data_IF_270409296530
#
_entry.id   IF_270409296530
#
_cell.length_a   1.000
_cell.length_b   1.000
_cell.length_c   1.000
_cell.angle_alpha   90.00
_cell.angle_beta   90.00
_cell.angle_gamma   90.00
#
_symmetry.space_group_name_H-M   'P 1'
#
loop_
_entity.id
_entity.type
_entity.pdbx_description
1 polymer ?
#
# COMPACT_ATOMS: atom_id res chain seq x y z
N UNK A 1 -15.53 2.10 2.19
CA UNK A 1 -14.77 1.16 3.07
C UNK A 1 -13.24 0.85 2.37
N UNK A 2 -12.11 0.30 2.87
CA UNK A 2 -11.25 0.64 2.79
C UNK A 2 -10.91 -1.26 1.44
N UNK A 3 -9.91 -0.62 0.83
CA UNK A 3 -9.47 -1.97 -0.29
C UNK A 3 -9.66 -3.43 0.40
N UNK A 4 -10.04 -4.34 -0.53
CA UNK A 4 -9.77 -5.89 0.11
C UNK A 4 -10.92 -5.86 1.08
N UNK A 5 -11.65 -5.58 1.37
CA UNK A 5 -12.73 -5.43 2.23
C UNK A 5 -13.53 -7.02 2.01
N UNK A 6 -13.75 -7.76 2.58
CA UNK A 6 -14.61 -9.23 2.45
C UNK A 6 -15.87 -8.79 2.24
N UNK A 7 -16.46 -10.17 1.56
CA UNK A 7 -17.62 -9.68 1.15
C UNK A 7 -18.73 -9.63 2.05
N UNK A 8 -18.72 -9.80 3.28
CA UNK A 8 -19.44 -9.91 4.70
C UNK A 8 -19.84 -8.79 5.43
N UNK A 9 -18.18 -7.95 4.99
CA UNK A 9 -17.50 -6.33 5.88
C UNK A 9 -18.80 -5.44 4.73
N UNK A 10 -18.60 -5.75 3.60
CA UNK A 10 -19.25 -5.09 2.17
C UNK A 10 -20.88 -5.16 3.13
N UNK A 11 -21.63 -6.70 2.87
CA UNK A 11 -22.89 -6.35 2.82
C UNK A 11 -23.32 -6.08 4.77
N UNK A 12 -22.26 -5.90 5.45
CA UNK A 12 -22.59 -5.41 6.40
C UNK A 12 -22.94 -3.75 6.74
N UNK A 13 -21.80 -3.29 5.72
CA UNK A 13 -21.90 -1.52 6.00
C UNK A 13 -23.00 -1.20 4.89
N UNK A 14 -23.46 -2.17 3.62
CA UNK A 14 -24.12 -1.68 3.13
C UNK A 14 -25.77 -1.46 3.83
N UNK A 15 -25.99 -2.37 4.72
CA UNK A 15 -27.27 -2.96 5.75
C UNK A 15 -26.96 -1.68 7.06
N UNK A 16 -25.74 -0.83 7.25
CA UNK A 16 -25.63 0.53 8.09
C UNK A 16 -26.12 1.14 7.22
N UNK A 17 -25.44 2.06 6.03
CA UNK A 17 -25.94 2.58 4.77
C UNK A 17 -27.45 2.89 5.18
N UNK A 18 -28.40 1.77 4.70
CA UNK A 18 -29.51 1.61 4.13
C UNK A 18 -30.34 2.15 5.13
N UNK A 19 -29.94 1.31 6.88
CA UNK A 19 -30.78 2.00 7.87
C UNK A 19 -30.57 3.52 7.75
N UNK A 20 -29.72 4.15 7.76
CA UNK A 20 -29.44 5.46 7.91
C UNK A 20 -30.49 6.07 6.41
N UNK A 21 -30.48 5.79 5.14
CA UNK A 21 -31.29 5.88 4.13
C UNK A 21 -32.06 5.80 4.26
N UNK A 22 -33.01 4.94 5.03
CA UNK A 22 -34.27 3.96 5.32
C UNK A 22 -35.16 5.79 5.78
N UNK A 23 -34.01 6.08 6.92
CA UNK A 23 -34.37 7.25 7.79
C UNK A 23 -34.86 8.19 6.94
N UNK A 24 -34.02 8.76 6.20
CA UNK A 24 -34.27 9.88 5.52
C UNK A 24 -35.22 9.79 4.10
N UNK A 25 -35.68 8.56 3.92
CA UNK A 25 -36.75 8.14 2.64
C UNK A 25 -37.85 8.52 2.85
N UNK A 26 -39.13 9.13 2.24
CA UNK A 26 -40.19 9.61 2.48
C UNK A 26 -41.11 8.52 2.57
N UNK A 27 -41.61 8.81 3.93
CA UNK A 27 -42.10 7.65 4.50
C UNK A 27 -41.28 6.33 5.17
N UNK A 28 -40.02 6.86 5.00
CA UNK A 28 -39.65 5.43 5.36
C UNK A 28 -39.61 4.06 4.75
N UNK A 29 -39.57 4.20 3.19
CA UNK A 29 -39.82 3.35 2.38
C UNK A 29 -38.91 3.78 1.37
N UNK A 30 -37.99 2.33 0.70
CA UNK A 30 -37.54 2.17 -0.45
C UNK A 30 -38.56 1.98 -1.62
N UNK A 31 -38.11 2.83 -2.95
CA UNK A 31 -39.25 3.02 -4.41
C UNK A 31 -38.30 2.06 -4.89
N UNK A 32 -37.02 1.67 -4.90
CA UNK A 32 -35.74 0.79 -5.51
C UNK A 32 -34.84 0.71 -5.14
N UNK A 33 -34.02 0.21 -6.05
CA UNK A 33 -31.88 -0.04 -5.41
C UNK A 33 -31.20 0.61 -6.45
N UNK A 34 -30.05 0.95 -6.34
CA UNK A 34 -29.29 1.82 -7.11
C UNK A 34 -27.39 1.08 -6.95
N UNK A 35 -26.74 1.23 -7.69
CA UNK A 35 -25.59 1.03 -7.59
C UNK A 35 -24.83 2.15 -7.77
N UNK A 36 -24.73 3.00 -8.53
CA UNK A 36 -24.88 4.28 -8.86
C UNK A 36 -25.07 5.62 -8.17
N UNK A 37 -23.54 6.11 -7.45
CA UNK A 37 -23.36 7.17 -6.74
C UNK A 37 -23.86 8.33 -6.88
N UNK A 38 -24.21 8.66 -8.41
CA UNK A 38 -24.91 10.06 -8.54
C UNK A 38 -26.29 9.93 -8.23
N UNK A 39 -26.97 8.64 -8.37
CA UNK A 39 -28.14 8.56 -8.47
C UNK A 39 -28.86 8.41 -7.12
N UNK A 40 -27.79 7.19 -6.34
CA UNK A 40 -28.28 7.45 -5.02
C UNK A 40 -27.97 8.94 -4.37
N UNK A 41 -27.43 9.57 -4.29
CA UNK A 41 -27.09 11.56 -3.80
C UNK A 41 -28.21 12.09 -4.49
N UNK A 42 -28.94 11.83 -5.50
CA UNK A 42 -30.12 12.64 -6.25
C UNK A 42 -31.35 11.93 -5.60
N UNK A 43 -31.36 10.94 -5.44
CA UNK A 43 -32.80 10.06 -4.91
C UNK A 43 -32.90 9.13 -3.55
N UNK A 44 -33.06 10.04 -2.16
CA UNK A 44 -33.37 9.34 -1.40
C UNK A 44 -34.06 7.92 -0.65
N UNK A 45 -34.96 8.09 -1.59
CA UNK A 45 -36.04 6.63 -1.83
C UNK A 45 -35.29 5.39 -2.09
N UNK A 46 -33.86 5.56 -2.61
CA UNK A 46 -33.35 4.15 -3.48
C UNK A 46 -32.71 3.93 -2.42
N UNK A 47 -32.87 2.16 -2.40
CA UNK A 47 -31.56 1.54 -1.26
C UNK A 47 -30.21 1.48 -2.34
N UNK A 48 -29.50 1.17 -1.01
CA UNK A 48 -27.69 1.48 -1.79
C UNK A 48 -27.57 -0.58 -2.00
N UNK A 49 -27.27 -0.93 -3.49
CA UNK A 49 -26.91 -1.78 -3.84
C UNK A 49 -25.49 -2.13 -4.39
N UNK A 50 -25.12 -3.39 -4.65
CA UNK A 50 -23.86 -3.32 -5.06
C UNK A 50 -23.45 -4.80 -6.11
N UNK A 51 -22.88 -4.38 -6.98
CA UNK A 51 -22.83 -5.49 -7.58
C UNK A 51 -21.31 -6.32 -7.45
N UNK A 52 -21.41 -7.91 -7.87
CA UNK A 52 -20.38 -8.58 -6.79
C UNK A 52 -19.53 -9.40 -8.39
N UNK A 53 -18.45 -8.74 -8.76
CA UNK A 53 -17.47 -8.73 -9.91
C UNK A 53 -17.16 -10.25 -9.91
N UNK A 54 -17.17 -11.42 -10.46
CA UNK A 54 -16.55 -12.58 -10.81
C UNK A 54 -15.00 -12.44 -10.62
N UNK A 55 -14.06 -12.78 -9.83
CA UNK A 55 -12.80 -12.74 -10.35
C UNK A 55 -12.13 -13.15 -11.67
N UNK A 56 -11.28 -13.16 -12.39
CA UNK A 56 -10.80 -13.23 -13.55
C UNK A 56 -9.60 -13.72 -13.35
N UNK A 57 -8.77 -14.78 -12.66
CA UNK A 57 -7.61 -14.60 -12.11
C UNK A 57 -6.73 -15.24 -13.47
N UNK A 58 -7.20 -16.00 -15.01
CA UNK A 58 -6.51 -15.82 -15.65
C UNK A 58 -5.95 -14.60 -16.40
N UNK A 59 -6.79 -13.84 -16.40
CA UNK A 59 -7.19 -12.71 -17.31
C UNK A 59 -6.13 -11.74 -16.43
N UNK A 60 -5.76 -11.95 -15.16
CA UNK A 60 -4.91 -11.04 -14.24
C UNK A 60 -3.49 -11.34 -14.47
N UNK A 61 -3.31 -12.52 -14.70
CA UNK A 61 -2.17 -13.22 -15.13
C UNK A 61 -1.43 -13.06 -16.11
N UNK A 62 -2.29 -12.91 -17.08
CA UNK A 62 -2.21 -12.49 -18.61
C UNK A 62 -1.03 -11.38 -18.33
N UNK A 63 -2.27 -10.11 -18.06
CA UNK A 63 -1.52 -8.54 -17.95
C UNK A 63 -0.78 -8.64 -17.12
N UNK A 64 0.04 -9.62 -15.88
CA UNK A 64 0.68 -9.58 -15.21
C UNK A 64 2.15 -9.97 -15.90
N UNK A 65 2.30 -11.12 -16.91
CA UNK A 65 2.69 -11.66 -17.97
C UNK A 65 3.36 -10.46 -18.88
N UNK A 66 2.47 -9.83 -19.30
CA UNK A 66 2.83 -8.68 -20.07
C UNK A 66 3.38 -7.54 -19.84
N UNK A 67 3.06 -7.07 -18.46
CA UNK A 67 4.00 -6.58 -17.33
C UNK A 67 5.28 -6.46 -17.35
N UNK A 68 5.36 -7.98 -17.03
CA UNK A 68 6.58 -8.30 -16.84
C UNK A 68 7.42 -8.03 -17.58
N UNK A 69 7.10 -8.81 -19.18
CA UNK A 69 7.91 -8.90 -20.46
C UNK A 69 8.21 -7.47 -20.71
N UNK A 70 7.57 -6.15 -20.28
CA UNK A 70 7.70 -4.91 -20.84
C UNK A 70 9.16 -4.44 -19.76
N UNK A 71 9.02 -4.93 -18.32
CA UNK A 71 9.83 -4.98 -17.42
C UNK A 71 11.02 -5.25 -18.01
N UNK A 72 11.58 -6.55 -18.45
CA UNK A 72 12.65 -7.16 -19.37
C UNK A 72 13.19 -6.41 -20.28
N UNK A 73 12.43 -5.22 -20.65
CA UNK A 73 12.79 -4.59 -21.65
C UNK A 73 14.53 -3.61 -21.10
N UNK A 74 14.32 -3.52 -19.75
CA UNK A 74 14.68 -2.69 -19.12
C UNK A 74 15.65 -2.78 -18.23
N UNK A 75 15.62 -4.32 -17.57
CA UNK A 75 16.39 -4.94 -16.38
C UNK A 75 16.44 -6.32 -16.32
N UNK A 76 17.37 -7.11 -15.95
CA UNK A 76 17.35 -8.48 -16.82
C UNK A 76 16.81 -9.00 -15.31
N UNK A 77 16.40 -10.04 -15.79
CA UNK A 77 15.50 -11.20 -15.22
C UNK A 77 16.06 -11.75 -13.46
N UNK A 78 17.76 -11.73 -13.55
CA UNK A 78 18.78 -11.90 -12.79
C UNK A 78 18.60 -10.90 -11.50
N UNK A 79 18.00 -9.18 -11.99
CA UNK A 79 17.78 -8.58 -10.98
C UNK A 79 16.48 -7.93 -10.76
N UNK A 80 15.60 -8.62 -10.62
CA UNK A 80 13.72 -8.88 -10.80
C UNK A 80 13.51 -9.35 -9.44
N UNK A 81 12.66 -9.37 -8.59
CA UNK A 81 11.95 -10.15 -7.86
C UNK A 81 10.43 -9.69 -7.92
N UNK A 82 9.90 -10.69 -8.42
CA UNK A 82 8.20 -11.02 -8.36
C UNK A 82 7.89 -10.98 -6.90
N UNK A 83 7.38 -9.76 -6.01
CA UNK A 83 6.69 -10.52 -4.75
C UNK A 83 5.12 -10.65 -4.86
N UNK A 84 4.42 -10.15 -6.04
CA UNK A 84 3.11 -10.40 -6.34
C UNK A 84 2.81 -10.79 -7.58
N UNK A 85 1.32 -10.96 -7.85
CA UNK A 85 1.09 -10.91 -9.36
C UNK A 85 0.91 -9.46 -9.86
N UNK A 86 1.25 -8.17 -9.02
CA UNK A 86 1.06 -6.70 -9.05
C UNK A 86 2.21 -6.09 -8.72
N UNK A 87 2.86 -6.52 -8.00
CA UNK A 87 4.55 -6.21 -7.77
C UNK A 87 5.65 -6.77 -7.45
N UNK A 88 6.27 -6.12 -8.40
CA UNK A 88 7.72 -6.87 -8.70
C UNK A 88 8.94 -5.37 -7.59
N UNK A 89 10.21 -5.80 -7.31
CA UNK A 89 11.52 -5.11 -6.97
C UNK A 89 12.46 -5.59 -8.15
N UNK A 90 12.80 -4.36 -8.62
CA UNK A 90 13.78 -3.80 -9.67
C UNK A 90 15.03 -3.67 -9.17
N UNK A 91 16.30 -4.11 -8.95
CA UNK A 91 17.61 -3.72 -8.47
C UNK A 91 18.39 -2.93 -9.82
N UNK A 92 18.06 -1.43 -9.57
CA UNK A 92 18.54 -0.80 -11.12
C UNK A 92 19.75 -0.23 -10.79
N UNK A 93 20.44 -0.25 -9.82
CA UNK A 93 21.93 0.05 -9.48
C UNK A 93 22.36 0.15 -10.89
N UNK A 94 23.20 -0.37 -11.25
CA UNK A 94 23.57 -0.84 -12.33
C UNK A 94 23.42 -0.11 -13.92
N UNK A 95 22.10 -0.28 -13.94
CA UNK A 95 21.36 0.36 -14.95
C UNK A 95 21.37 1.24 -15.25
N UNK A 96 21.53 3.06 -14.20
CA UNK A 96 21.46 4.04 -13.88
C UNK A 96 22.46 4.81 -14.47
N UNK A 97 23.69 4.01 -14.62
CA UNK A 97 25.03 4.32 -15.94
C UNK A 97 24.74 3.94 -17.07
N UNK A 98 24.02 2.96 -17.29
CA UNK A 98 24.35 2.72 -18.76
C UNK A 98 22.89 3.70 -20.03
N UNK A 99 21.95 3.26 -18.80
CA UNK A 99 21.07 4.70 -19.37
C UNK A 99 21.12 5.91 -19.41
N UNK A 100 22.00 6.43 -18.57
CA UNK A 100 22.46 7.61 -18.09
C UNK A 100 20.82 8.42 -17.82
N UNK A 101 20.59 8.03 -17.04
CA UNK A 101 19.31 8.22 -16.51
C UNK A 101 19.57 7.83 -14.83
N UNK A 102 18.48 8.98 -14.07
CA UNK A 102 18.34 8.63 -12.83
C UNK A 102 17.13 7.34 -12.42
N UNK A 103 17.01 6.98 -11.34
CA UNK A 103 16.06 5.96 -10.61
C UNK A 103 14.50 6.38 -11.44
N UNK A 104 14.35 7.91 -10.57
CA UNK A 104 13.03 8.14 -10.48
C UNK A 104 12.62 8.75 -12.49
N UNK A 105 13.41 8.97 -13.35
CA UNK A 105 13.43 8.91 -14.72
C UNK A 105 13.58 7.54 -15.65
N UNK A 106 14.14 6.28 -14.44
CA UNK A 106 13.75 5.27 -15.46
C UNK A 106 12.70 4.55 -14.81
N UNK A 107 12.23 4.31 -13.79
CA UNK A 107 10.82 3.83 -13.50
C UNK A 107 9.49 4.98 -14.24
N UNK A 108 9.82 5.94 -14.07
CA UNK A 108 8.97 7.23 -15.33
C UNK A 108 8.84 6.51 -16.53
N UNK A 109 9.76 6.55 -17.11
CA UNK A 109 9.66 5.70 -18.54
C UNK A 109 8.85 4.04 -18.52
N UNK A 110 9.52 3.50 -17.43
CA UNK A 110 8.67 1.87 -17.33
C UNK A 110 7.20 2.02 -17.80
N UNK A 111 6.84 2.75 -16.35
CA UNK A 111 5.42 3.00 -16.09
C UNK A 111 4.15 3.63 -17.34
N UNK A 112 5.29 4.52 -18.01
CA UNK A 112 4.48 5.00 -19.24
C UNK A 112 4.36 4.12 -20.53
N UNK A 113 5.47 3.29 -20.69
CA UNK A 113 5.24 2.53 -21.14
C UNK A 113 4.08 1.31 -20.90
N UNK A 114 4.51 1.03 -19.72
CA UNK A 114 2.98 -0.36 -19.12
C UNK A 114 1.80 0.81 -19.33
N UNK A 115 1.55 1.53 -18.66
CA UNK A 115 0.64 2.67 -19.56
C UNK A 115 0.26 2.76 -21.02
N UNK A 116 0.79 2.49 -21.87
CA UNK A 116 1.06 2.74 -22.86
C UNK A 116 0.70 1.76 -23.50
N UNK A 117 1.08 0.30 -23.34
CA UNK A 117 0.76 -0.79 -24.02
C UNK A 117 -0.37 -1.62 -23.39
N UNK A 118 -0.81 -1.41 -22.50
CA UNK A 118 -1.78 -2.03 -21.58
C UNK A 118 -2.79 -1.36 -20.73
N UNK A 119 -2.56 0.15 -20.92
CA UNK A 119 -4.13 1.33 -20.45
C UNK A 119 -4.11 0.73 -18.90
N UNK A 120 -2.46 0.48 -18.07
CA UNK A 120 -3.18 -0.01 -16.63
C UNK A 120 -2.04 1.14 -16.05
N UNK A 121 -1.97 1.56 -15.03
CA UNK A 121 -1.24 2.69 -14.12
C UNK A 121 -0.55 1.90 -12.82
N UNK A 122 0.60 2.25 -13.09
CA UNK A 122 1.17 2.15 -11.99
C UNK A 122 1.83 2.99 -11.16
N UNK A 123 2.12 2.39 -9.89
CA UNK A 123 3.20 3.63 -8.64
C UNK A 123 4.32 2.94 -8.67
N UNK A 124 5.24 3.40 -8.66
CA UNK A 124 6.92 3.54 -7.74
C UNK A 124 6.97 3.90 -6.85
N UNK A 125 7.68 2.87 -5.93
CA UNK A 125 8.77 3.32 -4.75
C UNK A 125 9.89 3.46 -5.41
N UNK A 126 10.72 4.41 -4.86
CA UNK A 126 12.59 4.35 -4.90
C UNK A 126 12.74 4.46 -3.78
N UNK A 127 14.15 3.61 -3.65
CA UNK A 127 14.90 3.05 -1.69
C UNK A 127 15.74 2.79 -2.21
N UNK A 128 17.26 3.12 -0.84
CA UNK A 128 18.39 2.27 -1.37
C UNK A 128 18.64 1.07 -0.61
N UNK A 129 17.35 0.53 -0.13
CA UNK A 129 17.12 -0.95 -0.25
C UNK A 129 15.87 -1.36 -0.48
N UNK A 130 15.70 -2.53 -0.44
CA UNK A 130 14.32 -3.52 -0.70
C UNK A 130 13.17 -3.10 0.82
N UNK A 131 13.25 -2.54 1.43
CA UNK A 131 12.38 -1.68 2.69
C UNK A 131 12.07 -0.81 2.21
N UNK A 132 12.89 0.19 1.97
CA UNK A 132 12.36 1.36 1.94
C UNK A 132 11.96 1.81 1.15
N UNK A 133 12.33 0.90 -0.57
CA UNK A 133 11.95 0.99 -1.37
C UNK A 133 10.07 0.84 -1.67
N UNK A 134 10.12 -0.33 -1.08
CA UNK A 134 8.45 -0.58 -0.73
C UNK A 134 7.76 0.49 0.04
N UNK A 135 8.30 0.77 1.99
CA UNK A 135 7.41 1.97 2.10
C UNK A 135 7.49 2.70 1.27
N UNK A 136 8.33 3.31 0.09
CA UNK A 136 8.04 4.64 -0.32
C UNK A 136 7.17 4.55 -0.82
N UNK A 137 6.57 3.35 -1.90
CA UNK A 137 5.22 2.68 -2.42
C UNK A 137 4.40 2.91 -1.36
N UNK A 138 4.24 2.49 -0.81
CA UNK A 138 2.90 2.17 0.07
C UNK A 138 2.72 3.59 1.15
N UNK A 139 3.36 3.85 1.30
CA UNK A 139 3.34 4.91 2.48
C UNK A 139 2.90 6.30 1.81
N UNK A 140 4.31 6.61 0.60
CA UNK A 140 4.25 7.84 0.02
C UNK A 140 3.84 7.92 -0.94
N UNK A 141 3.91 6.78 -2.23
CA UNK A 141 3.26 7.10 -3.66
C UNK A 141 2.18 7.11 -3.79
N UNK A 142 1.47 5.77 -3.09
CA UNK A 142 -0.04 6.53 -3.37
C UNK A 142 -0.65 7.49 -2.67
N UNK A 143 -0.02 8.31 -2.43
CA UNK A 143 -0.51 9.55 -1.69
C UNK A 143 -0.43 11.03 -2.26
N UNK A 144 0.97 10.84 -3.22
CA UNK A 144 1.53 11.68 -3.95
C UNK A 144 0.32 12.21 -4.89
N UNK A 145 0.34 13.49 -5.24
CA UNK A 145 -0.33 13.84 -6.74
C UNK A 145 0.66 13.22 -7.75
N UNK A 146 -0.15 12.67 -9.18
CA UNK A 146 0.45 12.74 -10.14
C UNK A 146 1.14 13.99 -10.45
N UNK A 147 2.50 13.72 -11.24
CA UNK A 147 3.30 14.53 -12.08
C UNK A 147 2.41 14.44 -13.19
N UNK A 148 3.68 15.41 -14.34
CA UNK A 148 2.91 16.24 -15.22
C UNK A 148 2.78 15.01 -16.65
N UNK A 149 3.16 13.62 -15.79
CA UNK A 149 2.97 12.24 -16.80
C UNK A 149 1.97 11.62 -16.47
N UNK A 150 1.21 12.03 -15.39
CA UNK A 150 0.40 11.44 -14.62
C UNK A 150 1.14 10.12 -13.61
N UNK A 151 2.25 10.51 -13.32
CA UNK A 151 2.97 8.73 -12.96
C UNK A 151 2.97 9.36 -10.71
N UNK A 152 3.08 8.17 -10.71
CA UNK A 152 3.21 8.66 -8.71
C UNK A 152 4.41 7.96 -8.69
N UNK A 153 5.07 8.33 -7.79
CA UNK A 153 6.37 8.27 -7.76
C UNK A 153 7.28 8.55 -6.07
N UNK A 154 7.52 7.83 -5.44
CA UNK A 154 7.80 8.26 -4.13
C UNK A 154 9.54 8.22 -3.85
N UNK A 155 10.21 8.51 -3.00
CA UNK A 155 11.62 8.11 -2.94
C UNK A 155 11.73 8.43 -1.44
N UNK A 156 12.84 7.57 -0.73
CA UNK A 156 13.09 7.42 0.20
C UNK A 156 14.59 7.01 0.18
N UNK A 157 15.17 7.62 0.98
CA UNK A 157 16.60 7.38 1.58
C UNK A 157 16.47 7.33 3.50
N UNK A 158 17.60 6.60 3.93
CA UNK A 158 17.42 6.63 5.34
C UNK A 158 17.32 7.65 6.16
N UNK A 159 17.96 9.11 5.74
CA UNK A 159 17.46 10.20 6.41
C UNK A 159 15.92 10.92 5.88
N UNK A 160 15.85 10.55 4.60
CA UNK A 160 13.82 10.66 4.88
C UNK A 160 13.15 10.07 5.22
N UNK A 161 13.36 8.72 5.23
CA UNK A 161 12.33 8.05 6.21
C UNK A 161 12.23 8.47 7.50
N UNK A 162 13.58 8.32 8.48
CA UNK A 162 13.73 8.83 9.75
C UNK A 162 13.16 10.24 9.76
N UNK A 163 13.21 11.31 9.15
CA UNK A 163 12.39 12.79 9.19
C UNK A 163 11.09 12.71 9.09
N UNK A 164 10.44 11.56 7.82
CA UNK A 164 9.23 11.88 7.05
C UNK A 164 7.89 10.78 7.96
N UNK A 165 8.81 9.54 8.57
CA UNK A 165 7.84 8.31 8.49
C UNK A 165 8.19 7.88 10.27
N UNK A 166 9.24 8.68 11.27
CA UNK A 166 9.62 7.33 11.87
C UNK A 166 8.20 8.13 12.93
N UNK A 167 7.72 9.13 12.87
CA UNK A 167 6.32 9.83 13.48
C UNK A 167 5.13 9.53 12.74
N UNK A 168 5.11 8.82 11.16
CA UNK A 168 3.92 8.27 11.35
C UNK A 168 2.89 7.53 11.40
N UNK A 169 2.05 7.42 11.45
CA UNK A 169 0.94 5.98 12.39
C UNK A 169 -0.36 6.19 11.70
N UNK A 170 -1.23 5.21 11.11
CA UNK A 170 -0.81 3.47 12.04
C UNK A 170 0.03 3.12 11.34
N UNK A 171 1.14 2.34 12.35
CA UNK A 171 2.02 1.31 12.17
C UNK A 171 1.88 0.35 11.34
N UNK A 172 0.28 -0.11 11.40
CA UNK A 172 -0.55 -0.80 9.99
C UNK A 172 0.33 -0.63 8.58
N UNK A 173 0.81 0.77 8.55
CA UNK A 173 0.97 1.21 7.10
C UNK A 173 2.44 0.45 6.93
N UNK A 174 3.21 0.24 7.81
CA UNK A 174 4.45 -0.25 7.77
C UNK A 174 4.59 -2.14 6.99
N UNK A 175 5.59 -2.09 6.10
CA UNK A 175 5.30 -3.22 5.65
C UNK A 175 5.49 -4.48 6.57
N UNK A 176 4.92 -5.75 7.12
CA UNK A 176 5.55 -6.61 8.05
C UNK A 176 4.79 -6.05 8.80
N UNK A 177 3.96 -5.19 9.46
CA UNK A 177 3.79 -4.64 10.33
C UNK A 177 2.36 -5.11 10.60
N UNK A 178 2.00 -6.40 11.25
CA UNK A 178 0.24 -6.13 10.97
C UNK A 178 -0.30 -6.10 12.77
N UNK A 179 -1.67 -6.26 12.64
CA UNK A 179 -2.12 -5.54 14.12
C UNK A 179 -1.99 -6.61 14.68
N UNK A 180 -1.38 -7.80 14.92
CA UNK A 180 -1.01 -8.39 16.03
C UNK A 180 0.42 -7.50 16.61
N UNK A 181 1.34 -7.34 15.71
CA UNK A 181 2.82 -6.30 16.54
C UNK A 181 2.24 -5.47 16.66
N UNK A 182 0.56 -4.64 16.52
CA UNK A 182 0.69 -3.04 16.93
C UNK A 182 0.45 -3.29 18.10
N UNK A 183 -0.96 -4.35 18.46
CA UNK A 183 -1.58 -4.38 19.51
C UNK A 183 -0.45 -4.58 20.78
N UNK A 184 0.87 -5.23 20.54
CA UNK A 184 1.20 -5.62 21.46
C UNK A 184 2.45 -4.39 21.42
N UNK A 185 2.52 -3.65 20.78
CA UNK A 185 3.85 -2.37 20.40
C UNK A 185 3.06 -1.36 21.49
N UNK A 186 1.69 -1.06 21.37
CA UNK A 186 0.60 -0.47 21.70
C UNK A 186 0.44 -0.82 23.27
N UNK A 187 0.22 -1.69 23.76
CA UNK A 187 0.69 -2.25 24.99
C UNK A 187 1.63 -1.56 25.78
N UNK A 188 3.03 -1.59 25.17
CA UNK A 188 4.08 -0.85 25.91
C UNK A 188 4.18 0.54 25.43
N UNK A 189 3.33 0.81 25.04
CA UNK A 189 3.42 2.47 24.65
C UNK A 189 4.47 2.66 23.30
N UNK A 190 5.04 1.73 22.66
CA UNK A 190 5.16 1.61 21.30
C UNK A 190 4.80 2.08 20.31
N UNK A 191 4.60 3.55 19.86
CA UNK A 191 3.57 3.33 19.21
C UNK A 191 3.77 4.25 17.49
N UNK A 192 4.77 4.14 17.17
CA UNK A 192 5.89 4.71 16.08
C UNK A 192 6.93 3.97 15.63
N UNK A 193 7.59 3.97 14.23
CA UNK A 193 8.81 3.17 14.13
C UNK A 193 10.21 4.02 14.70
N UNK A 194 10.04 4.89 14.97
CA UNK A 194 10.73 5.90 15.79
C UNK A 194 10.86 5.94 17.23
N UNK A 195 9.56 5.36 17.92
CA UNK A 195 9.91 4.59 19.29
C UNK A 195 10.58 3.52 19.35
N UNK A 196 10.05 2.31 17.95
CA UNK A 196 10.96 0.77 18.26
C UNK A 196 12.16 1.15 17.88
N UNK A 197 12.22 2.26 17.41
CA UNK A 197 13.74 2.64 17.20
C UNK A 197 14.88 2.95 18.23
N UNK A 198 14.64 3.65 18.94
CA UNK A 198 15.04 4.04 20.33
C UNK A 198 14.46 3.22 21.50
N UNK A 199 13.71 2.40 21.39
CA UNK A 199 13.62 1.05 22.20
C UNK A 199 14.87 0.40 21.77
N UNK A 200 15.19 -0.21 20.84
CA UNK A 200 16.47 -0.90 20.68
C UNK A 200 17.81 -0.47 20.68
N UNK A 201 17.65 0.95 21.09
CA UNK A 201 19.17 1.44 21.28
C UNK A 201 18.89 1.55 22.57
N UNK A 202 18.25 0.98 23.81
CA UNK A 202 18.16 1.62 24.67
C UNK A 202 19.21 0.55 25.69
N UNK A 203 19.66 1.09 26.72
CA UNK A 203 20.72 0.20 27.70
C UNK A 203 20.13 -0.59 28.56
N UNK A 204 20.92 -2.19 28.00
CA UNK A 204 20.65 -3.65 29.07
C UNK A 204 19.97 -3.08 30.74
N UNK A 205 19.69 -2.11 31.37
CA UNK A 205 19.13 -1.31 32.35
C UNK A 205 18.06 -0.74 32.23
N UNK A 206 17.82 -0.43 31.59
CA UNK A 206 16.07 0.05 30.53
C UNK A 206 15.47 -0.70 30.20
N UNK A 207 14.00 -0.37 30.70
CA UNK A 207 13.02 -1.20 30.58
C UNK A 207 12.85 -0.68 29.23
N UNK A 208 13.48 -0.18 28.27
CA UNK A 208 12.88 0.07 26.53
C UNK A 208 14.45 -0.10 26.43
N UNK A 209 14.50 -1.15 25.90
CA UNK A 209 15.96 -1.66 25.38
C UNK A 209 15.61 -2.98 24.11
N UNK A 210 16.19 -3.50 23.59
CA UNK A 210 16.43 -4.43 22.70
C UNK A 210 15.76 -6.09 23.33
N UNK A 211 16.16 -6.11 24.16
CA UNK A 211 15.24 -7.16 24.94
C UNK A 211 14.10 -7.18 25.29
N UNK A 212 13.00 -6.23 25.41
CA UNK A 212 12.10 -5.82 25.49
C UNK A 212 11.39 -6.51 23.89
N UNK A 213 11.83 -6.12 22.78
CA UNK A 213 11.51 -6.58 21.49
C UNK A 213 11.66 -7.54 20.96
N UNK A 214 12.79 -8.43 21.76
CA UNK A 214 13.23 -9.60 21.58
C UNK A 214 11.93 -11.03 22.95
N UNK A 215 11.68 -10.56 23.40
CA UNK A 215 10.38 -11.04 24.90
C UNK A 215 9.23 -11.18 24.04
N UNK A 216 9.02 -10.00 23.36
CA UNK A 216 7.68 -9.81 22.88
C UNK A 216 7.35 -10.19 21.53
N UNK A 217 8.70 -10.38 20.33
CA UNK A 217 8.49 -11.27 19.22
C UNK A 217 9.17 -11.89 19.04
N UNK A 218 10.20 -12.62 19.55
CA UNK A 218 11.36 -13.47 19.47
C UNK A 218 12.43 -12.55 18.25
N UNK A 219 12.99 -13.64 17.17
CA UNK A 219 13.91 -13.48 16.17
C UNK A 219 13.14 -12.60 14.94
N UNK A 220 11.94 -12.79 15.13
CA UNK A 220 11.39 -11.42 14.26
C UNK A 220 11.38 -9.82 15.05
N UNK A 221 11.86 -9.84 15.92
CA UNK A 221 12.05 -8.59 16.83
C UNK A 221 13.15 -7.72 15.55
N UNK A 222 14.22 -8.35 15.34
CA UNK A 222 15.19 -8.55 13.53
C UNK A 222 14.32 -7.49 12.79
N UNK A 223 13.24 -7.98 12.07
CA UNK A 223 12.46 -7.34 11.21
C UNK A 223 11.85 -5.87 11.79
N UNK A 224 11.73 -5.76 12.68
CA UNK A 224 11.71 -4.28 13.44
C UNK A 224 12.61 -3.48 13.80
N UNK A 225 13.79 -3.98 14.43
CA UNK A 225 15.13 -3.46 14.43
C UNK A 225 15.61 -2.55 13.03
N UNK A 226 15.97 -3.59 12.32
CA UNK A 226 16.62 -3.24 11.08
C UNK A 226 16.39 -2.84 9.71
#
# INVERSE_FOLDING_TARGET
IPGRARLFEVVQRVRQVNEERLSKAPGNVFTGESDDAEELERNPSLALSFIVAPPRMALYMKYSTMIYDIYLRYVAHEDMHVYSIDEVFMDVTHYLKTYKMTARALACKIIQEVLHETNITATAGIGTNLYLCKIAMDVEAKHVEPDENGVRIAELDETTYRRKLWNHRPLQDFWRVGNGYVRKLEQVGLMTMGDIARCSLGKENEFYNEDLLYRMFGVNAELLID
#
